data_IF_363348229930
#
_entry.id   IF_363348229930
#
_cell.length_a   1.000
_cell.length_b   1.000
_cell.length_c   1.000
_cell.angle_alpha   90.00
_cell.angle_beta   90.00
_cell.angle_gamma   90.00
#
_symmetry.space_group_name_H-M   'P 1'
#
loop_
_entity.id
_entity.type
_entity.pdbx_description
1 polymer ?
#
# COMPACT_ATOMS: atom_id res chain seq x y z
N UNK A 1 -5.07 -86.83 22.42
CA UNK A 1 -5.90 -86.04 22.38
C UNK A 1 -5.14 -83.97 22.23
N UNK A 2 -4.92 -84.34 21.16
CA UNK A 2 -4.09 -82.99 20.89
C UNK A 2 -4.51 -81.97 20.80
N UNK A 3 -3.98 -80.72 21.54
CA UNK A 3 -4.37 -79.14 21.19
C UNK A 3 -3.42 -78.81 20.62
N UNK A 4 -3.56 -78.10 19.28
CA UNK A 4 -2.69 -77.36 18.33
C UNK A 4 -3.27 -76.00 18.67
N UNK A 5 -2.25 -75.55 19.57
CA UNK A 5 -1.74 -73.69 19.49
C UNK A 5 -1.34 -73.27 18.38
N UNK A 6 -2.24 -72.63 17.53
CA UNK A 6 -2.04 -71.97 16.26
C UNK A 6 -1.83 -70.18 17.05
N UNK A 7 -0.66 -70.25 16.49
CA UNK A 7 0.02 -68.52 16.97
C UNK A 7 0.21 -68.04 15.34
N UNK A 8 -0.77 -67.08 15.53
CA UNK A 8 -0.70 -66.20 14.29
C UNK A 8 -0.23 -65.33 14.44
N UNK A 9 1.33 -64.67 13.81
CA UNK A 9 2.13 -64.04 13.26
C UNK A 9 1.40 -62.66 13.14
N UNK A 10 1.42 -61.40 14.14
CA UNK A 10 1.01 -60.29 13.39
C UNK A 10 1.83 -59.59 12.75
N UNK A 11 2.29 -59.78 11.15
CA UNK A 11 3.47 -59.13 10.44
C UNK A 11 3.65 -57.66 10.97
N UNK A 12 4.00 -57.02 11.83
CA UNK A 12 4.28 -55.84 11.63
C UNK A 12 5.23 -55.18 10.74
N UNK A 13 4.47 -54.49 9.33
CA UNK A 13 5.19 -54.11 8.05
C UNK A 13 5.39 -52.62 8.70
N UNK A 14 6.86 -52.86 8.75
CA UNK A 14 7.89 -51.64 9.35
C UNK A 14 7.96 -50.56 7.91
N UNK A 15 7.05 -49.86 7.57
CA UNK A 15 7.19 -48.40 6.79
C UNK A 15 8.23 -48.04 6.80
N UNK A 16 9.20 -47.81 5.89
CA UNK A 16 10.72 -47.39 6.51
C UNK A 16 10.33 -45.81 6.49
N UNK A 17 10.66 -45.35 6.76
CA UNK A 17 10.97 -43.81 7.60
C UNK A 17 10.96 -42.74 6.38
N UNK A 18 10.29 -41.91 5.82
CA UNK A 18 10.29 -40.88 5.28
C UNK A 18 11.43 -40.48 5.35
N UNK A 19 12.28 -39.60 4.26
CA UNK A 19 13.61 -39.11 4.35
C UNK A 19 13.52 -37.97 3.58
N UNK A 20 13.23 -37.81 2.65
CA UNK A 20 13.25 -36.91 1.41
C UNK A 20 11.80 -36.53 0.74
N UNK A 21 11.45 -35.39 0.86
CA UNK A 21 10.53 -34.91 -0.69
C UNK A 21 10.38 -35.25 -1.55
N UNK A 22 9.63 -35.68 -2.61
CA UNK A 22 9.33 -36.19 -4.38
C UNK A 22 10.84 -35.28 -4.85
N UNK A 23 11.28 -35.92 -5.41
CA UNK A 23 12.15 -35.31 -6.37
C UNK A 23 13.93 -35.51 -5.37
N UNK A 24 13.86 -36.18 -3.97
CA UNK A 24 15.15 -35.91 -3.83
C UNK A 24 15.61 -35.13 -2.39
N UNK A 25 14.37 -33.62 -2.35
CA UNK A 25 14.86 -32.96 -1.21
C UNK A 25 14.76 -33.49 -0.01
N UNK A 26 15.52 -33.09 0.55
CA UNK A 26 16.37 -32.99 1.97
C UNK A 26 14.99 -31.80 2.80
N UNK A 27 14.75 -32.36 4.10
CA UNK A 27 14.30 -30.91 5.25
C UNK A 27 14.53 -30.26 4.81
N UNK A 28 14.08 -28.95 4.53
CA UNK A 28 14.11 -27.67 4.53
C UNK A 28 15.11 -27.08 3.29
N UNK A 29 15.21 -27.67 2.38
CA UNK A 29 15.48 -27.34 1.15
C UNK A 29 14.46 -26.74 0.42
N UNK A 30 14.86 -25.81 -0.21
CA UNK A 30 13.95 -24.52 -0.89
C UNK A 30 13.93 -24.64 -2.50
N UNK A 31 12.74 -25.12 -3.37
CA UNK A 31 12.53 -25.60 -4.39
C UNK A 31 12.01 -24.48 -5.02
N UNK A 32 12.86 -23.78 -6.26
CA UNK A 32 12.21 -22.91 -6.94
C UNK A 32 11.03 -23.67 -7.98
N UNK A 33 10.40 -23.27 -8.60
CA UNK A 33 9.25 -23.73 -9.36
C UNK A 33 8.36 -22.59 -10.15
N UNK A 34 8.44 -22.14 -11.32
CA UNK A 34 8.03 -20.84 -11.72
C UNK A 34 8.14 -19.96 -11.09
N UNK A 35 7.26 -19.00 -10.57
CA UNK A 35 7.49 -17.58 -9.61
C UNK A 35 7.49 -17.66 -8.22
N UNK A 36 7.52 -19.14 -7.67
CA UNK A 36 7.54 -19.23 -6.33
C UNK A 36 8.53 -20.45 -5.51
N UNK A 37 8.69 -20.11 -4.36
CA UNK A 37 9.73 -20.63 -3.57
C UNK A 37 8.94 -21.84 -3.13
N UNK A 38 9.25 -22.72 -2.83
CA UNK A 38 8.84 -23.58 -1.70
C UNK A 38 9.24 -24.26 -1.08
N UNK A 39 9.42 -25.05 -0.20
CA UNK A 39 10.00 -25.55 0.78
C UNK A 39 9.59 -26.59 1.48
N UNK A 40 10.43 -28.11 1.27
CA UNK A 40 10.27 -29.16 1.95
C UNK A 40 10.63 -29.31 2.93
N UNK A 41 9.27 -29.72 3.90
CA UNK A 41 9.16 -30.03 5.16
C UNK A 41 8.95 -31.51 5.35
N UNK A 42 9.87 -32.44 6.29
CA UNK A 42 9.57 -33.65 6.64
C UNK A 42 9.64 -33.77 8.24
N UNK A 43 8.20 -34.17 8.55
CA UNK A 43 7.95 -34.73 10.41
C UNK A 43 7.85 -36.19 10.28
N UNK A 44 7.53 -37.28 11.74
CA UNK A 44 7.61 -38.33 11.76
C UNK A 44 6.10 -39.13 11.07
N UNK A 45 5.22 -38.26 10.35
CA UNK A 45 4.17 -38.69 9.78
C UNK A 45 4.29 -38.20 8.31
N UNK A 46 5.48 -37.73 7.86
CA UNK A 46 5.66 -37.88 6.62
C UNK A 46 5.88 -36.38 5.87
N UNK A 47 5.74 -36.10 4.99
CA UNK A 47 6.20 -34.82 4.15
C UNK A 47 5.06 -34.13 3.51
N UNK A 48 5.29 -32.42 3.19
CA UNK A 48 4.37 -31.87 2.77
C UNK A 48 6.27 -30.64 2.01
N UNK A 49 5.15 -29.92 0.74
CA UNK A 49 5.69 -29.47 -0.24
C UNK A 49 5.13 -27.95 0.31
N UNK A 50 5.51 -26.98 0.87
CA UNK A 50 4.82 -25.84 0.96
C UNK A 50 5.52 -24.50 0.38
N UNK A 51 4.69 -23.34 -0.39
CA UNK A 51 5.18 -22.31 -1.04
C UNK A 51 5.37 -21.51 0.40
N UNK A 52 6.82 -20.86 0.31
CA UNK A 52 7.33 -20.00 1.30
C UNK A 52 7.43 -18.70 0.83
N UNK A 53 7.31 -18.69 -0.62
CA UNK A 53 7.56 -17.36 -1.02
C UNK A 53 7.38 -17.19 -2.64
N UNK A 54 7.45 -15.84 -3.19
CA UNK A 54 7.49 -15.30 -4.20
C UNK A 54 8.41 -15.32 -5.09
N UNK A 55 8.46 -15.56 -6.22
CA UNK A 55 9.68 -14.60 -7.19
C UNK A 55 9.67 -13.71 -8.09
N UNK A 56 10.27 -12.47 -7.95
CA UNK A 56 10.15 -11.33 -8.87
C UNK A 56 10.40 -11.45 -10.47
N UNK A 57 10.42 -10.74 -11.45
CA UNK A 57 10.97 -10.73 -12.92
C UNK A 57 12.20 -11.17 -12.88
N UNK A 58 13.01 -10.54 -12.13
CA UNK A 58 14.60 -10.60 -11.44
C UNK A 58 15.23 -12.21 -11.00
N UNK A 59 13.93 -12.77 -10.65
CA UNK A 59 14.27 -14.25 -9.41
C UNK A 59 14.68 -13.87 -8.18
N UNK A 60 14.27 -12.40 -7.35
CA UNK A 60 14.16 -12.42 -5.88
C UNK A 60 13.39 -12.72 -5.40
N UNK A 61 13.79 -13.15 -4.14
CA UNK A 61 12.46 -14.14 -3.18
C UNK A 61 11.97 -12.69 -2.01
N UNK A 62 10.75 -13.36 -2.38
CA UNK A 62 9.68 -12.34 -1.66
C UNK A 62 9.30 -13.23 -0.82
N UNK A 63 9.40 -13.25 0.34
CA UNK A 63 8.11 -14.40 1.36
C UNK A 63 7.07 -14.12 1.37
N UNK A 64 6.29 -15.09 2.18
CA UNK A 64 4.54 -14.57 1.78
C UNK A 64 4.76 -13.85 3.38
N UNK A 65 3.77 -12.81 3.27
CA UNK A 65 3.18 -11.98 4.01
C UNK A 65 4.06 -10.44 3.77
N UNK A 66 5.27 -10.79 3.47
CA UNK A 66 6.57 -9.44 3.44
C UNK A 66 6.23 -8.74 2.11
N UNK A 67 7.16 -7.87 2.10
CA UNK A 67 7.25 -7.04 0.69
C UNK A 67 8.61 -6.64 0.64
N UNK A 68 8.54 -6.07 -0.71
CA UNK A 68 10.71 -6.28 -1.49
C UNK A 68 10.15 -4.82 -1.98
N UNK A 69 10.86 -4.01 -1.66
CA UNK A 69 11.13 -2.67 -3.06
C UNK A 69 12.42 -3.46 -3.88
N UNK A 70 12.29 -3.29 -5.41
CA UNK A 70 12.79 -3.77 -6.11
C UNK A 70 12.84 -2.65 -7.38
N UNK A 71 13.90 -1.60 -7.65
CA UNK A 71 13.75 -0.73 -8.66
C UNK A 71 12.70 0.80 -8.18
N UNK A 72 11.71 0.43 -8.95
CA UNK A 72 10.81 1.91 -8.65
C UNK A 72 9.43 0.61 -8.57
N UNK A 73 9.81 -0.44 -7.88
CA UNK A 73 8.42 -1.20 -7.64
C UNK A 73 8.55 -2.12 -6.36
N UNK A 74 7.53 -2.02 -5.44
CA UNK A 74 6.98 -3.03 -4.34
C UNK A 74 6.54 -4.07 -4.77
N UNK A 75 7.26 -5.11 -4.72
CA UNK A 75 6.57 -6.17 -4.68
C UNK A 75 5.75 -6.85 -3.35
N UNK A 76 4.91 -7.28 -3.32
CA UNK A 76 3.91 -8.17 -2.36
C UNK A 76 3.75 -9.42 -2.34
N UNK A 77 4.37 -10.76 -1.62
CA UNK A 77 3.98 -12.14 -1.79
C UNK A 77 2.91 -12.34 -0.81
N UNK A 78 1.32 -12.69 -1.21
CA UNK A 78 0.21 -12.23 -0.41
C UNK A 78 -0.49 -13.71 -0.38
N UNK A 79 -1.51 -14.18 0.76
CA UNK A 79 -2.13 -15.16 0.34
C UNK A 79 -3.50 -14.73 0.23
N UNK A 80 -4.33 -14.91 -0.75
CA UNK A 80 -5.77 -14.39 -1.27
C UNK A 80 -6.66 -15.13 -0.02
N UNK A 81 -7.77 -14.34 0.45
CA UNK A 81 -9.08 -14.79 1.07
C UNK A 81 -9.00 -16.48 0.85
N UNK A 82 -8.94 -17.29 -0.69
CA UNK A 82 -9.35 -18.16 -1.15
C UNK A 82 -8.21 -19.30 -1.05
N UNK A 83 -7.43 -18.84 -0.07
CA UNK A 83 -6.15 -19.35 -0.09
C UNK A 83 -4.70 -19.90 -1.01
N UNK A 84 -4.67 -18.89 -1.74
CA UNK A 84 -3.55 -18.65 -2.83
C UNK A 84 -2.69 -18.03 -2.74
N UNK A 85 -1.57 -18.62 -3.20
CA UNK A 85 -0.28 -17.56 -3.59
C UNK A 85 -0.39 -16.87 -4.25
N UNK A 86 0.20 -14.98 -4.10
CA UNK A 86 0.28 -14.35 -5.62
C UNK A 86 1.29 -13.48 -5.26
N UNK A 87 2.19 -13.28 -6.00
CA UNK A 87 2.76 -11.92 -6.46
C UNK A 87 2.56 -10.62 -6.76
N UNK A 88 2.29 -9.43 -6.11
CA UNK A 88 1.50 -8.06 -6.51
C UNK A 88 2.61 -7.02 -6.34
N UNK A 89 2.50 -6.55 -7.62
CA UNK A 89 3.64 -5.35 -7.87
C UNK A 89 2.89 -4.26 -8.12
N UNK A 90 2.96 -3.39 -7.17
CA UNK A 90 2.61 -1.83 -7.36
C UNK A 90 4.06 -0.75 -7.44
N UNK A 91 3.73 0.39 -8.09
CA UNK A 91 5.33 1.35 -8.28
C UNK A 91 5.36 1.92 -6.91
N UNK A 92 6.74 1.47 -6.67
CA UNK A 92 7.52 1.97 -5.36
C UNK A 92 7.31 3.78 -5.83
N UNK A 93 7.05 4.52 -4.35
CA UNK A 93 6.76 6.25 -4.26
C UNK A 93 8.10 6.60 -4.94
N UNK A 94 8.43 7.06 -5.74
CA UNK A 94 9.57 6.91 -6.51
C UNK A 94 10.25 8.16 -5.98
N UNK A 95 9.22 9.11 -5.17
CA UNK A 95 10.56 9.39 -3.36
C UNK A 95 9.95 9.35 -2.55
N UNK A 96 10.25 8.85 -1.57
CA UNK A 96 9.69 9.53 0.12
C UNK A 96 9.35 10.90 -0.07
N UNK A 97 9.71 11.82 -0.92
CA UNK A 97 9.20 13.08 -1.01
C UNK A 97 7.86 13.38 -1.67
N UNK A 98 7.13 14.64 -0.91
CA UNK A 98 5.84 14.91 -1.21
C UNK A 98 6.00 15.06 -2.63
N UNK A 99 5.11 14.96 -4.04
CA UNK A 99 5.24 15.55 -4.99
C UNK A 99 4.95 16.88 -4.84
N UNK A 100 5.51 17.84 -5.59
CA UNK A 100 5.25 19.25 -6.43
C UNK A 100 3.68 19.67 -6.80
N UNK A 101 3.38 20.67 -5.74
CA UNK A 101 1.80 20.96 -6.59
C UNK A 101 2.00 21.71 -7.99
N UNK A 102 1.13 21.04 -9.00
CA UNK A 102 2.12 22.11 -10.37
C UNK A 102 3.47 21.90 -10.37
N UNK A 103 4.27 20.93 -9.86
CA UNK A 103 5.54 21.26 -10.35
C UNK A 103 6.40 22.15 -9.82
N UNK A 104 5.74 22.79 -8.76
CA UNK A 104 6.28 24.07 -8.41
C UNK A 104 5.99 24.20 -6.95
N UNK A 105 4.96 23.99 -6.22
CA UNK A 105 4.88 24.41 -4.91
C UNK A 105 5.02 22.99 -3.68
N UNK A 106 5.56 23.49 -2.39
CA UNK A 106 5.48 22.23 -1.85
C UNK A 106 4.91 21.96 -1.22
N UNK A 107 4.26 20.55 -0.69
CA UNK A 107 3.25 20.05 0.42
C UNK A 107 3.37 21.34 2.19
N UNK A 108 1.76 21.92 2.10
CA UNK A 108 1.74 22.98 3.09
C UNK A 108 2.02 24.50 2.16
N UNK A 109 2.48 24.30 1.69
CA UNK A 109 3.13 25.71 1.00
C UNK A 109 1.60 26.73 0.38
N UNK A 110 1.69 27.69 0.80
CA UNK A 110 0.51 28.62 0.64
C UNK A 110 1.49 29.76 -0.69
N UNK A 111 0.46 30.23 -1.46
CA UNK A 111 0.25 30.86 -2.76
C UNK A 111 -1.01 31.58 -3.06
N UNK A 112 -0.90 32.47 -3.70
CA UNK A 112 -1.58 33.67 -4.09
C UNK A 112 -1.68 33.45 -5.88
N UNK A 113 -3.28 33.13 -6.04
CA UNK A 113 -3.63 33.71 -7.73
C UNK A 113 -4.79 34.19 -7.61
N UNK A 114 -4.56 35.80 -8.24
CA UNK A 114 -5.54 36.63 -8.00
C UNK A 114 -5.66 37.33 -6.91
N UNK A 115 -6.91 36.93 -6.75
CA UNK A 115 -7.26 37.40 -5.13
C UNK A 115 -7.95 36.09 -4.55
N UNK A 116 -7.28 34.81 -4.63
CA UNK A 116 -7.50 33.77 -3.93
C UNK A 116 -6.39 33.36 -3.37
N UNK A 117 -6.04 32.78 -2.21
CA UNK A 117 -5.03 32.49 -1.51
C UNK A 117 -5.08 30.48 -1.55
N UNK A 118 -4.04 29.83 -2.16
CA UNK A 118 -4.36 28.66 -2.46
C UNK A 118 -3.17 27.71 -1.28
N UNK A 119 -3.46 26.52 -1.11
CA UNK A 119 -2.77 25.84 -0.19
C UNK A 119 -2.42 24.81 -1.24
N UNK A 120 -1.10 23.83 -1.41
CA UNK A 120 -0.60 22.90 -1.69
C UNK A 120 -0.58 21.76 -0.32
N UNK A 121 -2.09 20.81 -0.97
CA UNK A 121 -1.86 19.67 0.02
C UNK A 121 -1.04 18.39 -1.15
N UNK A 122 0.35 18.02 -0.72
CA UNK A 122 0.77 17.00 -1.31
C UNK A 122 1.56 15.54 -0.34
N UNK A 123 1.33 14.60 -1.30
CA UNK A 123 1.84 13.39 -0.29
C UNK A 123 2.53 12.64 -1.82
N UNK A 124 3.34 11.71 -1.50
CA UNK A 124 4.41 10.59 -2.52
C UNK A 124 3.70 10.12 -3.69
N UNK A 125 2.64 9.87 -3.84
CA UNK A 125 1.45 9.02 -4.46
C UNK A 125 0.24 10.36 -5.12
N UNK A 126 0.15 11.12 -4.52
CA UNK A 126 -0.96 12.57 -5.49
C UNK A 126 -0.82 13.42 -4.81
N UNK A 127 -1.21 14.62 -5.06
CA UNK A 127 -0.93 16.11 -4.95
C UNK A 127 -2.87 16.84 -5.60
N UNK A 128 -3.03 17.38 -4.21
CA UNK A 128 -4.37 18.85 -4.79
C UNK A 128 -3.54 20.43 -4.26
N UNK A 129 -4.44 21.21 -4.99
CA UNK A 129 -4.36 22.48 -4.62
C UNK A 129 -5.83 22.65 -4.17
N UNK A 130 -6.11 23.63 -3.21
CA UNK A 130 -7.10 24.24 -2.32
C UNK A 130 -7.11 25.59 -2.49
N UNK A 131 -8.25 26.37 -2.85
CA UNK A 131 -8.21 27.27 -2.47
C UNK A 131 -8.74 27.94 -0.90
N UNK A 132 -7.98 27.94 0.28
CA UNK A 132 -8.52 28.72 1.54
C UNK A 132 -8.92 29.95 2.09
N UNK A 133 -8.61 31.11 1.34
CA UNK A 133 -8.92 32.19 1.37
C UNK A 133 -8.91 32.76 0.51
N UNK A 134 -9.46 34.31 0.33
CA UNK A 134 -9.79 35.58 -0.91
C UNK A 134 -8.32 36.86 0.10
N UNK A 135 -7.96 37.49 -1.01
CA UNK A 135 -6.90 38.11 -0.45
C UNK A 135 -7.90 39.95 -0.69
N UNK A 136 -7.79 40.72 0.07
CA UNK A 136 -8.56 41.88 -0.14
C UNK A 136 -7.27 42.76 -1.24
N UNK A 137 -7.50 43.93 -1.47
CA UNK A 137 -6.75 44.64 -2.30
C UNK A 137 -5.92 45.32 -1.29
N UNK A 138 -5.71 45.06 -0.24
CA UNK A 138 -4.83 45.72 0.76
C UNK A 138 -4.00 44.30 1.36
N UNK A 139 -4.46 43.13 0.79
CA UNK A 139 -3.08 42.39 1.40
C UNK A 139 -3.83 41.64 2.62
N UNK A 140 -4.84 41.39 2.91
CA UNK A 140 -6.21 40.76 4.24
C UNK A 140 -5.95 39.59 3.51
N UNK A 141 -6.05 38.18 4.51
CA UNK A 141 -6.73 37.13 4.07
C UNK A 141 -8.15 37.23 4.53
N UNK A 142 -9.07 36.43 4.12
CA UNK A 142 -10.42 36.22 4.57
C UNK A 142 -10.76 34.68 4.12
N UNK A 143 -10.48 33.97 5.19
CA UNK A 143 -11.47 32.74 5.01
C UNK A 143 -12.35 32.67 4.45
N UNK A 144 -12.95 31.45 3.81
CA UNK A 144 -14.08 31.10 3.32
C UNK A 144 -14.99 30.89 3.80
N UNK A 145 -15.98 31.98 3.84
CA UNK A 145 -17.04 32.33 3.81
C UNK A 145 -17.09 33.18 5.14
N UNK A 146 -15.85 33.83 5.07
CA UNK A 146 -15.61 34.83 6.11
C UNK A 146 -15.96 36.62 5.74
N UNK A 147 -15.97 37.72 6.94
CA UNK A 147 -15.49 38.77 6.07
C UNK A 147 -14.57 39.13 7.28
N UNK A 148 -14.42 40.27 6.29
CA UNK A 148 -13.20 41.44 7.11
C UNK A 148 -13.65 42.94 6.67
N UNK A 149 -13.61 43.59 8.06
CA UNK A 149 -13.75 44.72 7.26
C UNK A 149 -12.05 45.83 7.37
N UNK A 150 -12.64 46.60 6.44
CA UNK A 150 -11.02 46.99 5.66
C UNK A 150 -11.52 48.54 5.62
N UNK A 151 -10.90 49.65 6.38
CA UNK A 151 -11.64 51.17 6.28
C UNK A 151 -12.79 51.16 6.33
N UNK A 152 -13.65 51.40 5.23
CA UNK A 152 -15.01 52.00 5.39
C UNK A 152 -15.97 50.87 4.50
N UNK A 153 -15.24 50.20 4.05
CA UNK A 153 -15.84 48.42 3.65
C UNK A 153 -15.52 47.41 3.88
N UNK A 154 -16.54 46.30 4.16
CA UNK A 154 -16.54 45.17 4.26
C UNK A 154 -16.18 44.29 3.24
N UNK A 155 -15.46 43.20 3.76
CA UNK A 155 -14.93 42.52 2.50
C UNK A 155 -15.54 40.85 2.59
N UNK A 156 -16.40 40.36 1.91
CA UNK A 156 -16.49 38.51 2.32
C UNK A 156 -16.02 37.75 1.32
N UNK A 157 -15.49 36.66 1.79
CA UNK A 157 -15.31 35.37 0.31
C UNK A 157 -15.95 34.58 0.80
N UNK A 158 -16.45 34.17 -0.46
CA UNK A 158 -17.87 33.75 -1.27
C UNK A 158 -16.91 32.67 -2.13
N UNK A 159 -17.26 31.05 -1.31
CA UNK A 159 -16.67 29.88 -2.19
C UNK A 159 -17.94 29.95 -3.13
N UNK A 160 -17.29 29.81 -4.86
CA UNK A 160 -18.28 29.20 -6.07
C UNK A 160 -17.90 27.96 -6.53
N UNK A 161 -18.60 27.36 -7.50
CA UNK A 161 -18.44 26.23 -8.22
C UNK A 161 -16.86 26.87 -8.74
N UNK A 162 -16.76 28.00 -9.53
CA UNK A 162 -15.32 28.08 -10.00
C UNK A 162 -14.06 28.49 -9.29
N UNK A 163 -14.73 28.47 -8.13
CA UNK A 163 -13.36 28.84 -6.90
C UNK A 163 -13.71 29.70 -5.78
N UNK A 164 -13.60 31.06 -6.11
CA UNK A 164 -13.72 31.87 -4.59
C UNK A 164 -13.99 33.29 -5.55
N UNK A 165 -14.44 34.59 -4.76
CA UNK A 165 -14.71 35.64 -5.12
C UNK A 165 -14.77 36.66 -4.02
N UNK A 166 -14.46 37.57 -4.14
CA UNK A 166 -14.57 38.64 -3.06
C UNK A 166 -15.98 39.32 -3.45
N UNK A 167 -16.43 39.78 -3.03
CA UNK A 167 -17.64 40.83 -2.79
C UNK A 167 -17.74 41.78 -1.86
N UNK A 168 -17.98 42.98 -1.81
CA UNK A 168 -18.62 43.68 -1.21
C UNK A 168 -19.59 43.83 -0.99
N UNK A 169 -20.73 43.55 0.22
CA UNK A 169 -22.00 43.77 0.48
C UNK A 169 -22.42 45.00 0.06
N UNK A 170 -23.41 45.44 -0.51
CA UNK A 170 -24.13 46.55 -0.43
C UNK A 170 -24.12 47.29 0.87
N UNK A 171 -23.84 48.49 1.22
CA UNK A 171 -24.36 49.04 2.27
C UNK A 171 -26.01 48.56 2.56
N UNK A 172 -26.46 48.49 3.47
CA UNK A 172 -27.95 47.82 3.85
C UNK A 172 -28.31 49.67 3.98
N UNK A 173 -28.91 50.18 3.36
CA UNK A 173 -29.77 51.58 3.09
C UNK A 173 -28.78 52.66 3.49
N UNK A 174 -28.96 53.83 2.89
CA UNK A 174 -29.47 55.13 3.61
C UNK A 174 -30.72 56.09 3.21
#
# INVERSE_FOLDING_TARGET
MLILLILACLDFSTASPITTCPGGYKNGDKIIGGQFVRECYIDAVGYSINIIGCLTSKGTEVLIGTKLEEDENVYACITTADGRVRIKMSKSPSSKHNLLCEGTYENGQKYNEGSMVMQCTSTPYSWKTSIIACLTPHGRDISLGGQVEEGHRIYSCTKTENGATISTPALKGR
#
